data_IF_494459303184
#
_entry.id   IF_494459303184
#
_cell.length_a   1.000
_cell.length_b   1.000
_cell.length_c   1.000
_cell.angle_alpha   90.00
_cell.angle_beta   90.00
_cell.angle_gamma   90.00
#
_symmetry.space_group_name_H-M   'P 1'
#
loop_
_entity.id
_entity.type
_entity.pdbx_description
1 polymer ?
#
# COMPACT_ATOMS: atom_id res chain seq x y z
N UNK A 1 -2.67 15.77 -31.66
CA UNK A 1 -2.81 15.38 -30.69
C UNK A 1 -1.91 13.81 -30.49
N UNK A 2 -1.29 13.28 -30.10
CA UNK A 2 -0.40 12.31 -30.57
C UNK A 2 -1.46 11.37 -29.76
N UNK A 3 -2.27 10.15 -30.62
CA UNK A 3 -3.27 9.60 -29.95
C UNK A 3 -2.21 8.12 -30.27
N UNK A 4 -2.21 8.01 -28.66
CA UNK A 4 -1.71 7.09 -27.85
C UNK A 4 -3.09 6.47 -27.64
N UNK A 5 -3.59 5.07 -28.31
CA UNK A 5 -4.60 4.39 -28.14
C UNK A 5 -4.12 3.61 -26.64
N UNK A 6 -4.73 4.55 -25.57
CA UNK A 6 -4.37 3.66 -24.00
C UNK A 6 -5.72 3.15 -23.93
N UNK A 7 -5.51 1.69 -24.12
CA UNK A 7 -6.55 1.09 -23.55
C UNK A 7 -6.78 0.93 -22.16
N UNK A 8 -8.33 1.17 -21.73
CA UNK A 8 -8.94 1.70 -20.62
C UNK A 8 -8.21 0.71 -19.33
N UNK A 9 -7.89 -0.65 -20.06
CA UNK A 9 -7.06 -1.83 -19.22
C UNK A 9 -5.93 -1.11 -18.48
N UNK A 10 -5.00 -0.29 -19.10
CA UNK A 10 -4.03 0.51 -18.48
C UNK A 10 -4.11 1.37 -16.88
N UNK A 11 -5.24 2.32 -17.72
CA UNK A 11 -5.45 3.02 -16.67
C UNK A 11 -6.18 2.29 -15.20
N UNK A 12 -6.97 1.61 -15.71
CA UNK A 12 -7.73 0.42 -14.75
C UNK A 12 -6.59 -0.10 -13.78
N UNK A 13 -5.36 -0.74 -14.22
CA UNK A 13 -4.18 -1.15 -13.82
C UNK A 13 -3.12 -0.32 -13.10
N UNK A 14 -3.24 1.15 -13.27
CA UNK A 14 -2.82 2.36 -12.69
C UNK A 14 -3.56 2.74 -11.51
N UNK A 15 -4.88 2.97 -11.66
CA UNK A 15 -5.62 3.26 -10.13
C UNK A 15 -6.22 1.99 -9.26
N UNK A 16 -5.57 0.37 -9.90
CA UNK A 16 -5.87 -0.16 -8.72
C UNK A 16 -4.65 -0.33 -8.21
N UNK A 17 -3.22 -0.34 -8.57
CA UNK A 17 -2.39 0.12 -7.84
C UNK A 17 -2.21 1.15 -7.12
N UNK A 18 -2.82 2.62 -7.59
CA UNK A 18 -2.61 3.65 -6.50
C UNK A 18 -4.05 3.48 -5.04
N UNK A 19 -4.84 2.16 -5.16
CA UNK A 19 -5.61 2.02 -4.32
C UNK A 19 -5.14 1.08 -3.28
N UNK A 20 -4.59 0.50 -3.51
CA UNK A 20 -3.81 -1.12 -2.95
C UNK A 20 -4.10 -0.90 -1.14
N UNK A 21 -3.68 0.70 -0.40
CA UNK A 21 -3.64 0.82 0.83
C UNK A 21 -4.52 1.39 0.80
N UNK A 22 -4.50 1.25 2.39
CA UNK A 22 -5.51 1.53 3.64
C UNK A 22 -5.23 2.16 4.68
N UNK A 23 -5.73 3.34 5.52
CA UNK A 23 -5.21 4.28 6.67
C UNK A 23 -6.14 3.38 7.56
N UNK A 24 -5.47 2.64 8.92
CA UNK A 24 -6.36 2.58 9.57
C UNK A 24 -6.54 3.68 10.44
N UNK A 25 -7.80 3.57 10.71
CA UNK A 25 -8.86 4.72 11.94
C UNK A 25 -8.54 4.37 13.22
N UNK A 26 -8.92 3.61 13.38
CA UNK A 26 -9.20 2.07 14.67
C UNK A 26 -8.41 1.08 14.51
N UNK A 27 -7.29 0.75 15.55
CA UNK A 27 -6.86 -0.81 15.28
C UNK A 27 -8.09 -1.86 16.01
N UNK A 28 -9.04 -1.56 17.20
CA UNK A 28 -9.72 -2.23 17.61
C UNK A 28 -8.71 -3.42 18.55
N UNK A 29 -8.91 -4.84 18.64
CA UNK A 29 -7.98 -5.44 19.55
C UNK A 29 -6.85 -5.92 18.18
N UNK A 30 -6.69 -5.98 16.86
CA UNK A 30 -5.44 -6.45 16.22
C UNK A 30 -4.56 -5.81 16.04
N UNK A 31 -3.38 -6.22 15.42
CA UNK A 31 -1.79 -5.82 15.82
C UNK A 31 -1.66 -4.29 14.97
N UNK A 32 -2.73 -3.95 14.52
CA UNK A 32 -2.40 -3.08 13.57
C UNK A 32 -2.15 -1.90 14.30
N UNK A 33 -1.84 -0.54 14.08
CA UNK A 33 -1.53 0.80 14.41
C UNK A 33 -2.24 1.59 14.12
N UNK A 34 -3.36 3.00 14.99
CA UNK A 34 -3.96 3.28 14.18
C UNK A 34 -3.17 4.58 13.78
N UNK A 35 -3.71 5.13 12.45
CA UNK A 35 -2.92 6.24 11.54
C UNK A 35 -2.08 5.46 10.42
N UNK A 36 -1.48 4.43 10.63
CA UNK A 36 -0.52 3.57 9.40
C UNK A 36 -1.04 3.50 8.43
N UNK A 37 -0.56 3.32 7.24
CA UNK A 37 -0.24 2.76 6.09
C UNK A 37 -0.47 1.52 6.15
N UNK A 38 -1.23 0.57 5.58
CA UNK A 38 -0.86 -1.19 5.67
C UNK A 38 -2.09 -1.68 3.91
N UNK A 39 -1.34 -2.60 3.46
CA UNK A 39 -2.24 -3.14 2.35
C UNK A 39 -3.53 -3.25 2.69
N UNK A 40 -3.98 -3.93 1.98
CA UNK A 40 -5.46 -4.10 1.88
C UNK A 40 -5.41 -5.87 2.40
N UNK A 41 -4.89 -6.40 1.40
CA UNK A 41 -4.55 -7.91 2.06
C UNK A 41 -3.69 -8.19 3.10
N UNK A 42 -3.12 -7.80 3.62
CA UNK A 42 -2.66 -7.58 5.42
C UNK A 42 -3.83 -6.81 6.50
N UNK A 43 -4.66 -5.72 6.07
CA UNK A 43 -5.71 -5.83 6.69
C UNK A 43 -6.45 -7.01 6.60
N UNK A 44 -6.83 -7.26 5.66
CA UNK A 44 -7.96 -8.26 5.89
C UNK A 44 -7.46 -9.87 6.34
N UNK A 45 -6.31 -9.73 6.27
CA UNK A 45 -5.48 -11.52 7.02
C UNK A 45 -5.58 -10.58 8.60
N UNK A 46 -4.82 -9.53 8.89
CA UNK A 46 -5.29 -9.10 10.52
C UNK A 46 -6.52 -9.36 11.19
N UNK A 47 -7.97 -8.78 9.52
CA UNK A 47 -8.84 -8.90 10.40
C UNK A 47 -9.96 -10.38 10.49
N UNK A 48 -9.28 -11.07 9.88
CA UNK A 48 -9.84 -12.67 9.26
C UNK A 48 -9.25 -13.10 10.80
N UNK A 49 -7.92 -12.83 11.41
CA UNK A 49 -7.28 -13.02 12.56
C UNK A 49 -8.15 -13.28 14.14
N UNK A 50 -8.57 -11.48 13.98
CA UNK A 50 -8.98 -11.06 14.99
C UNK A 50 -10.64 -11.69 15.02
N UNK A 51 -11.40 -11.96 13.72
CA UNK A 51 -12.28 -12.26 13.94
C UNK A 51 -12.27 -14.24 14.59
N UNK A 52 -10.99 -14.56 14.19
CA UNK A 52 -11.69 -16.39 15.01
C UNK A 52 -11.28 -15.86 16.50
N UNK A 53 -10.94 -15.03 16.63
CA UNK A 53 -9.77 -14.81 17.96
C UNK A 53 -11.05 -14.06 19.24
N UNK A 54 -12.45 -13.94 18.43
CA UNK A 54 -13.61 -13.16 19.03
C UNK A 54 -13.22 -11.96 19.16
N UNK A 55 -12.30 -11.13 18.64
CA UNK A 55 -11.83 -9.59 19.19
C UNK A 55 -12.58 -8.73 18.28
N UNK A 56 -12.78 -7.38 18.46
CA UNK A 56 -12.80 -6.04 17.89
C UNK A 56 -11.85 -6.46 16.14
N UNK A 57 -12.88 -6.26 15.11
CA UNK A 57 -11.93 -5.88 14.15
C UNK A 57 -11.58 -4.70 13.88
N UNK A 58 -10.64 -4.01 13.33
CA UNK A 58 -10.14 -2.93 13.04
C UNK A 58 -11.04 -2.47 11.96
N UNK A 59 -11.10 -0.86 11.83
CA UNK A 59 -11.74 -0.20 10.54
C UNK A 59 -10.34 1.12 10.14
N UNK A 60 -10.47 0.27 8.76
CA UNK A 60 -9.61 1.36 7.88
C UNK A 60 -10.62 2.25 6.57
N UNK A 61 -9.92 3.32 6.16
CA UNK A 61 -10.22 3.75 5.04
C UNK A 61 -9.72 3.44 4.07
N UNK A 62 -9.58 3.44 2.71
CA UNK A 62 -8.92 3.45 1.67
C UNK A 62 -8.55 5.08 1.31
N UNK A 63 -7.40 4.70 0.94
CA UNK A 63 -6.66 6.36 0.50
C UNK A 63 -5.81 6.03 -0.67
N UNK A 64 -6.15 7.09 -1.49
CA UNK A 64 -5.26 7.44 -3.01
C UNK A 64 -4.23 7.50 -2.93
N UNK A 65 -3.30 6.88 -3.02
CA UNK A 65 -1.68 7.38 -2.97
C UNK A 65 -1.27 7.93 -4.28
N UNK A 66 -0.95 8.89 -4.64
CA UNK A 66 -0.39 9.64 -5.67
C UNK A 66 1.01 8.52 -6.24
N UNK A 67 1.01 8.58 -7.88
CA UNK A 67 1.81 7.45 -8.46
C UNK A 67 3.40 7.60 -7.50
N UNK A 68 3.73 8.65 -7.37
CA UNK A 68 5.19 8.82 -6.99
C UNK A 68 4.84 7.95 -5.33
N UNK A 69 4.11 8.07 -4.40
CA UNK A 69 4.16 7.56 -3.45
C UNK A 69 4.00 5.95 -3.18
N UNK A 70 2.98 5.66 -3.88
CA UNK A 70 2.97 4.68 -4.47
C UNK A 70 3.98 3.36 -5.11
N UNK A 71 4.92 4.30 -5.86
CA UNK A 71 6.25 3.57 -6.67
C UNK A 71 7.21 3.38 -5.31
N UNK A 72 7.52 4.22 -4.59
CA UNK A 72 8.15 4.28 -3.43
C UNK A 72 7.85 2.88 -2.24
N UNK A 73 6.75 2.94 -2.14
CA UNK A 73 5.89 2.16 -1.13
C UNK A 73 5.98 0.37 -1.39
N UNK A 74 6.17 0.06 -2.74
CA UNK A 74 6.37 -1.09 -2.96
C UNK A 74 7.39 -1.76 -2.78
N UNK A 75 7.33 -3.41 -2.00
CA UNK A 75 8.38 -3.73 -1.25
C UNK A 75 9.01 -4.48 -2.37
N UNK A 76 9.13 -4.10 -3.54
CA UNK A 76 10.85 -4.73 -4.24
C UNK A 76 11.83 -3.67 -4.03
N UNK A 77 12.40 -4.04 -3.15
CA UNK A 77 13.92 -3.08 -2.83
C UNK A 77 14.63 -2.65 -4.27
N UNK A 78 14.78 -3.47 -5.64
CA UNK A 78 15.09 -3.26 -6.51
C UNK A 78 14.55 -2.60 -7.71
N UNK A 79 13.07 -2.47 -7.75
CA UNK A 79 12.20 -1.41 -8.10
C UNK A 79 12.14 -0.31 -7.78
N UNK A 80 12.39 0.15 -6.31
CA UNK A 80 12.62 1.15 -5.84
C UNK A 80 13.77 2.29 -5.71
N UNK A 81 14.62 1.45 -5.87
CA UNK A 81 16.12 1.43 -6.04
C UNK A 81 16.35 2.51 -7.99
N UNK A 82 15.56 1.86 -8.92
CA UNK A 82 15.48 2.24 -9.92
C UNK A 82 14.86 3.69 -10.30
N UNK A 83 14.00 3.91 -9.49
CA UNK A 83 13.04 4.93 -10.10
C UNK A 83 13.15 6.75 -9.74
N UNK A 84 13.96 6.63 -8.70
CA UNK A 84 14.50 8.05 -8.56
C UNK A 84 15.72 8.59 -7.16
N UNK A 85 15.80 7.73 -6.53
CA UNK A 85 16.57 7.60 -5.31
C UNK A 85 17.68 6.89 -4.96
N UNK A 86 18.56 6.76 -5.82
CA UNK A 86 19.88 6.07 -5.84
C UNK A 86 20.48 6.52 -4.25
N UNK A 87 20.37 7.32 -3.62
CA UNK A 87 21.00 7.92 -2.71
C UNK A 87 20.53 7.69 -1.53
N UNK A 88 19.51 7.47 -1.30
CA UNK A 88 18.49 7.03 0.26
C UNK A 88 18.59 5.74 0.13
N UNK A 89 18.17 5.32 -0.53
CA UNK A 89 18.14 3.65 -0.37
C UNK A 89 19.25 2.58 -0.29
N UNK A 90 20.52 2.93 -0.43
CA UNK A 90 21.71 2.30 -0.08
C UNK A 90 22.05 2.31 0.92
N UNK A 91 22.16 3.15 1.68
CA UNK A 91 22.16 3.42 3.72
C UNK A 91 21.51 2.34 4.21
N UNK A 92 20.24 2.34 3.25
CA UNK A 92 18.93 1.47 4.67
C UNK A 92 19.52 -0.17 4.50
N UNK A 93 20.50 -0.55 3.74
CA UNK A 93 20.77 -2.02 3.64
C UNK A 93 22.22 -2.48 4.38
N UNK A 94 22.93 -1.95 4.73
CA UNK A 94 24.17 -1.70 5.34
C UNK A 94 23.70 -1.88 6.87
N UNK A 95 22.69 -2.12 7.61
CA UNK A 95 22.58 -2.29 9.03
C UNK A 95 21.38 -3.32 9.48
#
# INVERSE_FOLDING_TARGET
MQGVEIDDKHVEVMVRQMLRKVRIIEAGDTKLLPGSLVDIHNFTDANRDAFKERKRPATAKPVLLGITKASLETESFLSAASFQETTRVTYRCCN
#
